data_IF_343786806477
#
_entry.id   IF_343786806477
#
_cell.length_a   1.000
_cell.length_b   1.000
_cell.length_c   1.000
_cell.angle_alpha   90.00
_cell.angle_beta   90.00
_cell.angle_gamma   90.00
#
_symmetry.space_group_name_H-M   'P 1'
#
loop_
_entity.id
_entity.type
_entity.pdbx_description
1 polymer ?
#
# COMPACT_ATOMS: atom_id res chain seq x y z
N UNK A 1 -20.16 -8.86 18.15
CA UNK A 1 -19.78 -8.40 16.59
C UNK A 1 -19.39 -7.19 16.32
N UNK A 2 -17.56 -7.39 16.24
CA UNK A 2 -16.99 -6.35 16.19
C UNK A 2 -17.60 -5.23 14.49
N UNK A 3 -18.39 -3.91 14.66
CA UNK A 3 -18.86 -3.62 13.32
C UNK A 3 -17.94 -3.71 12.26
N UNK A 4 -18.35 -3.78 10.97
CA UNK A 4 -17.51 -3.68 10.15
C UNK A 4 -16.34 -2.73 9.34
N UNK A 5 -16.30 -1.59 10.26
CA UNK A 5 -15.42 -0.59 10.14
C UNK A 5 -13.94 -0.82 10.96
N UNK A 6 -13.62 -1.98 11.96
CA UNK A 6 -12.81 -1.82 12.90
C UNK A 6 -11.19 -2.94 11.86
N UNK A 7 -10.66 -2.32 10.95
CA UNK A 7 -9.75 -2.77 11.29
C UNK A 7 -9.12 -3.69 12.04
N UNK A 8 -8.41 -4.59 12.63
CA UNK A 8 -8.00 -5.54 13.64
C UNK A 8 -6.88 -4.90 14.58
N UNK A 9 -6.16 -4.19 13.19
CA UNK A 9 -4.71 -3.38 13.95
C UNK A 9 -4.56 -2.16 13.15
N UNK A 10 -5.09 -1.04 13.76
CA UNK A 10 -4.54 0.41 13.06
C UNK A 10 -3.35 0.87 13.10
N UNK A 11 -2.78 -0.33 12.09
CA UNK A 11 -1.28 0.37 11.42
C UNK A 11 -1.80 1.45 10.31
N UNK A 12 -1.37 2.67 10.61
CA UNK A 12 -1.55 3.53 9.43
C UNK A 12 -0.94 3.23 8.01
N UNK A 13 -0.10 3.07 8.40
CA UNK A 13 0.93 2.49 7.29
C UNK A 13 1.68 0.87 6.87
N UNK A 14 1.71 0.58 5.27
CA UNK A 14 2.29 -0.70 5.66
C UNK A 14 3.47 -0.66 5.03
N UNK A 15 4.77 -0.20 4.63
CA UNK A 15 5.96 -0.24 3.76
C UNK A 15 6.20 -1.72 3.24
N UNK A 16 6.72 -2.09 2.02
CA UNK A 16 6.97 -2.84 1.40
C UNK A 16 8.00 -2.98 0.51
N UNK A 17 8.70 -4.01 -0.12
CA UNK A 17 9.69 -3.95 -1.69
C UNK A 17 9.42 -4.66 -2.36
N UNK A 18 9.99 -5.60 -3.20
CA UNK A 18 9.91 -6.04 -3.86
C UNK A 18 9.88 -5.99 -5.29
N UNK A 19 8.65 -5.22 -5.45
CA UNK A 19 8.47 -4.82 -7.05
C UNK A 19 9.49 -3.38 -7.27
N UNK A 20 10.27 -3.64 -8.40
CA UNK A 20 11.04 -2.56 -8.58
C UNK A 20 10.19 -1.14 -9.09
N UNK A 21 9.33 -0.97 -8.64
CA UNK A 21 8.76 0.86 -8.88
C UNK A 21 8.27 1.57 -7.38
N UNK A 22 7.78 2.77 -7.85
CA UNK A 22 6.96 3.39 -6.43
C UNK A 22 5.37 3.00 -6.78
N UNK A 23 5.05 3.26 -5.75
CA UNK A 23 3.36 2.91 -5.55
C UNK A 23 2.75 2.88 -4.76
N UNK A 24 1.83 4.35 -4.27
CA UNK A 24 1.07 4.07 -2.65
C UNK A 24 -0.40 3.82 -3.26
N UNK A 25 -0.90 3.49 -2.26
CA UNK A 25 -2.04 3.04 -2.20
C UNK A 25 -3.24 4.31 -1.35
N UNK A 26 -4.34 4.65 -1.74
CA UNK A 26 -5.61 5.23 -0.70
C UNK A 26 -5.57 3.97 0.37
N UNK A 27 -6.11 4.97 1.71
CA UNK A 27 -6.81 4.04 2.57
C UNK A 27 -7.50 2.16 1.98
N UNK A 28 -7.06 1.28 2.23
CA UNK A 28 -7.61 0.23 1.31
C UNK A 28 -8.03 -0.77 2.68
N UNK A 29 -8.71 -2.31 2.90
CA UNK A 29 -8.86 -3.03 3.52
C UNK A 29 -9.93 -3.98 2.10
N UNK A 30 -9.10 -4.88 2.53
CA UNK A 30 -9.81 -5.84 1.31
C UNK A 30 -10.24 -5.65 0.06
N UNK A 31 -9.06 -5.58 -0.95
CA UNK A 31 -9.30 -3.96 -1.87
C UNK A 31 -10.30 -3.37 -2.03
N UNK A 32 -10.53 -2.83 -1.06
CA UNK A 32 -12.02 -2.09 -0.61
C UNK A 32 -11.52 -0.45 -0.26
N UNK A 33 -11.29 0.75 -0.81
CA UNK A 33 -11.55 2.03 -0.24
C UNK A 33 -11.76 2.18 1.23
N UNK A 34 -10.80 2.16 1.92
CA UNK A 34 -11.81 2.34 3.58
C UNK A 34 -11.08 3.06 4.31
N UNK A 35 -11.41 4.33 4.75
CA UNK A 35 -10.99 5.30 5.75
C UNK A 35 -10.04 4.95 6.81
N UNK A 36 -10.36 3.41 7.89
CA UNK A 36 -9.62 3.28 8.65
C UNK A 36 -8.31 1.67 8.39
N UNK A 37 -8.68 2.00 6.68
CA UNK A 37 -7.33 0.59 6.28
C UNK A 37 -6.42 1.50 6.31
N UNK A 38 -5.01 0.39 6.03
CA UNK A 38 -3.73 1.14 5.89
C UNK A 38 -3.43 1.49 4.41
N UNK A 39 -2.89 2.58 5.05
CA UNK A 39 -1.97 2.84 3.50
C UNK A 39 -0.51 1.90 3.12
N UNK A 40 -1.01 1.29 2.24
CA UNK A 40 0.07 0.29 1.47
C UNK A 40 1.29 1.16 0.46
N UNK A 41 2.60 1.04 0.70
CA UNK A 41 3.91 1.98 -0.12
C UNK A 41 4.69 0.62 -0.35
N UNK A 42 4.62 0.78 -1.95
CA UNK A 42 5.83 -0.15 -2.38
C UNK A 42 7.15 0.80 -2.76
N UNK A 43 7.72 0.45 -1.84
CA UNK A 43 9.30 1.07 -2.23
C UNK A 43 10.56 0.61 -2.68
N UNK A 44 10.19 -0.38 -3.41
CA UNK A 44 11.11 -1.53 -4.03
C UNK A 44 12.14 -0.79 -5.16
N UNK A 45 12.29 0.55 -5.41
CA UNK A 45 12.35 0.87 -6.30
C UNK A 45 14.11 2.08 -6.27
N UNK A 46 15.13 1.31 -5.23
CA UNK A 46 16.28 1.52 -4.75
C UNK A 46 17.49 1.44 -5.85
N UNK A 47 16.87 1.23 -7.07
CA UNK A 47 18.13 1.30 -8.21
C UNK A 47 18.89 0.05 -8.66
N UNK A 48 18.48 -1.35 -8.09
CA UNK A 48 19.28 -2.82 -8.81
C UNK A 48 19.26 -2.91 -10.04
N UNK A 49 20.23 -4.14 -10.12
CA UNK A 49 20.05 -4.49 -11.60
C UNK A 49 19.27 -4.70 -12.61
N UNK A 50 18.37 -5.69 -11.94
CA UNK A 50 17.62 -5.97 -12.28
C UNK A 50 16.20 -5.14 -13.23
N UNK A 51 16.55 -3.97 -13.06
CA UNK A 51 15.86 -2.74 -14.04
C UNK A 51 14.87 -2.76 -13.49
N UNK A 52 13.41 -1.37 -13.81
CA UNK A 52 12.25 -1.20 -13.15
C UNK A 52 11.27 -2.14 -13.53
N UNK A 53 10.25 -2.27 -13.13
CA UNK A 53 8.54 -2.62 -13.08
C UNK A 53 7.98 -1.49 -14.22
N UNK A 54 8.03 -1.76 -15.49
CA UNK A 54 7.13 -0.58 -15.58
C UNK A 54 5.99 -0.96 -16.64
N UNK A 55 5.67 -2.36 -16.42
CA UNK A 55 4.33 -2.99 -16.75
C UNK A 55 3.68 -2.91 -15.71
N UNK A 56 2.12 -2.62 -16.18
CA UNK A 56 0.99 -2.34 -15.21
C UNK A 56 0.31 -3.42 -15.57
N UNK A 57 -0.89 -4.50 -14.54
CA UNK A 57 -1.38 -5.41 -15.15
C UNK A 57 -2.81 -5.25 -15.51
N UNK A 58 -2.95 -3.91 -15.38
CA UNK A 58 -4.20 -3.33 -15.97
C UNK A 58 -3.97 -3.08 -17.87
N UNK A 59 -2.68 -2.98 -18.06
CA UNK A 59 -2.47 -2.74 -19.60
C UNK A 59 -2.77 -3.23 -20.38
N UNK A 60 -3.76 -3.33 -21.63
CA UNK A 60 -4.54 -4.29 -22.24
C UNK A 60 -3.11 -5.38 -22.88
N UNK A 61 -3.65 -6.55 -22.52
CA UNK A 61 -2.98 -7.87 -22.84
C UNK A 61 -1.59 -8.32 -21.86
N UNK A 62 -1.37 -7.63 -20.94
CA UNK A 62 -0.52 -7.61 -19.62
C UNK A 62 -1.03 -8.31 -18.15
N UNK A 63 -2.62 -8.46 -18.15
CA UNK A 63 -3.28 -9.28 -16.80
C UNK A 63 -2.51 -10.44 -16.79
N UNK A 64 -1.71 -11.04 -16.33
CA UNK A 64 -1.35 -12.73 -16.05
C UNK A 64 -2.23 -13.84 -15.81
N UNK A 65 -1.95 -15.01 -16.15
CA UNK A 65 -2.76 -16.20 -15.75
C UNK A 65 -3.21 -16.12 -14.42
N UNK A 66 -4.64 -16.90 -13.78
CA UNK A 66 -4.72 -16.87 -12.61
C UNK A 66 -3.63 -17.80 -12.22
N UNK A 67 -2.88 -17.68 -11.13
CA UNK A 67 -1.81 -18.85 -10.43
C UNK A 67 -2.52 -19.89 -10.27
N UNK A 68 -2.03 -20.64 -10.43
CA UNK A 68 -2.50 -22.25 -9.92
C UNK A 68 -1.31 -22.97 -8.94
N UNK A 69 0.07 -22.08 -8.73
CA UNK A 69 0.67 -22.46 -7.78
C UNK A 69 1.46 -21.25 -7.48
N UNK A 70 1.93 -21.07 -6.15
CA UNK A 70 2.42 -19.96 -5.32
C UNK A 70 4.39 -20.15 -5.74
N UNK A 71 4.76 -19.40 -5.13
CA UNK A 71 6.45 -19.42 -5.53
C UNK A 71 6.90 -20.81 -4.64
N UNK A 72 7.93 -21.50 -5.10
CA UNK A 72 8.47 -22.39 -4.19
C UNK A 72 8.80 -22.45 -2.99
N UNK A 73 9.20 -21.06 -2.50
CA UNK A 73 8.93 -20.65 -0.68
C UNK A 73 8.04 -20.23 0.15
N UNK A 74 6.66 -20.37 -0.82
CA UNK A 74 5.54 -20.28 -0.09
C UNK A 74 4.18 -20.97 -1.41
N UNK A 75 4.41 -22.34 -1.44
CA UNK A 75 3.54 -22.78 -2.63
C UNK A 75 2.07 -22.47 -2.16
N UNK A 76 1.75 -22.42 -1.47
CA UNK A 76 0.04 -21.71 -0.96
C UNK A 76 -0.54 -20.76 -2.40
N UNK A 77 -1.77 -20.98 -2.57
CA UNK A 77 -2.37 -20.21 -3.47
C UNK A 77 -3.86 -19.14 -2.58
N UNK A 78 -3.97 -18.10 -2.85
CA UNK A 78 -5.20 -17.55 -2.41
C UNK A 78 -5.42 -16.59 -3.16
N UNK A 79 -6.10 -17.11 -4.30
CA UNK A 79 -6.62 -16.19 -5.67
C UNK A 79 -8.00 -15.65 -5.21
N UNK A 80 -7.94 -13.91 -6.16
CA UNK A 80 -9.04 -13.47 -5.32
C UNK A 80 -9.39 -13.10 -6.77
N UNK A 81 -10.68 -13.03 -7.34
CA UNK A 81 -11.03 -12.35 -8.47
C UNK A 81 -12.37 -11.14 -8.65
N UNK A 82 -11.64 -10.01 -8.22
CA UNK A 82 -12.15 -8.65 -7.90
C UNK A 82 -12.54 -7.91 -8.75
N UNK A 83 -12.94 -7.51 -10.65
CA UNK A 83 -13.61 -6.92 -11.16
C UNK A 83 -14.47 -7.51 -11.92
N UNK A 84 -15.45 -8.11 -11.62
CA UNK A 84 -16.67 -8.46 -12.34
C UNK A 84 -16.61 -10.07 -12.53
N UNK A 85 -15.53 -10.74 -11.55
CA UNK A 85 -14.75 -11.89 -11.80
C UNK A 85 -14.18 -12.44 -12.63
N UNK A 86 -13.00 -11.13 -13.16
CA UNK A 86 -11.89 -10.54 -13.62
C UNK A 86 -10.61 -10.84 -12.33
N UNK A 87 -9.28 -11.44 -13.00
CA UNK A 87 -8.30 -11.49 -11.86
C UNK A 87 -7.52 -9.39 -11.92
N UNK A 88 -7.43 -8.93 -13.36
CA UNK A 88 -7.03 -7.82 -13.01
C UNK A 88 -8.38 -6.71 -13.73
N UNK A 89 -8.36 -5.46 -13.33
CA UNK A 89 -8.76 -4.29 -13.66
C UNK A 89 -8.22 -4.05 -15.18
N UNK A 90 -9.14 -3.47 -16.17
CA UNK A 90 -8.75 -2.59 -17.20
C UNK A 90 -8.06 -1.31 -17.23
N UNK A 91 -8.20 -0.89 -16.02
CA UNK A 91 -7.51 0.65 -15.69
C UNK A 91 -6.72 0.59 -14.31
N UNK A 92 -6.35 1.44 -14.07
CA UNK A 92 -5.76 1.76 -12.88
C UNK A 92 -6.97 1.40 -11.71
N UNK A 93 -6.48 0.21 -10.73
CA UNK A 93 -7.41 0.00 -9.70
C UNK A 93 -7.95 1.67 -8.49
N UNK A 94 -9.19 1.91 -8.36
CA UNK A 94 -9.24 3.35 -7.66
C UNK A 94 -8.34 2.77 -6.09
N UNK A 95 -7.90 2.08 -5.53
CA UNK A 95 -7.22 1.96 -4.45
C UNK A 95 -5.55 2.02 -5.19
N UNK A 96 -4.84 2.25 -5.97
CA UNK A 96 -4.10 3.06 -6.34
C UNK A 96 -3.77 4.09 -6.63
N UNK A 97 -3.53 4.86 -5.52
CA UNK A 97 -3.46 6.39 -5.86
C UNK A 97 -2.94 7.23 -6.89
N UNK A 98 -1.27 6.66 -6.48
CA UNK A 98 0.23 6.93 -7.33
C UNK A 98 0.84 6.35 -7.80
N UNK A 99 1.26 5.51 -8.64
CA UNK A 99 2.04 4.78 -9.41
C UNK A 99 3.49 4.97 -10.34
N UNK A 100 4.72 5.37 -9.76
CA UNK A 100 5.53 5.62 -11.00
C UNK A 100 6.81 4.49 -10.94
N UNK A 101 7.34 4.29 -12.27
CA UNK A 101 8.74 3.37 -12.39
C UNK A 101 9.45 4.15 -12.49
N UNK A 102 10.01 4.80 -11.25
CA UNK A 102 11.42 5.55 -11.24
C UNK A 102 11.97 4.76 -9.85
N UNK A 103 13.38 5.07 -10.21
CA UNK A 103 14.42 4.85 -8.77
C UNK A 103 13.91 6.24 -8.37
N UNK A 104 14.08 6.30 -6.94
CA UNK A 104 13.76 6.85 -5.65
C UNK A 104 14.27 6.45 -4.39
N UNK A 105 14.04 7.09 -3.62
CA UNK A 105 13.52 7.17 -1.86
C UNK A 105 12.12 7.80 -1.32
N UNK A 106 12.43 7.63 -0.22
CA UNK A 106 10.77 8.55 0.38
C UNK A 106 11.36 8.66 1.86
N UNK A 107 10.87 10.26 2.20
CA UNK A 107 10.99 10.37 3.91
C UNK A 107 9.77 10.21 4.42
N UNK A 108 9.68 10.20 6.15
CA UNK A 108 8.50 9.99 6.14
C UNK A 108 8.87 10.90 7.28
N UNK A 109 8.50 11.76 7.65
CA UNK A 109 8.39 12.72 9.13
C UNK A 109 7.20 12.79 10.00
N UNK A 110 7.25 12.26 10.74
CA UNK A 110 6.48 12.05 12.55
C UNK A 110 6.28 13.95 12.65
N UNK A 111 4.74 14.05 12.29
CA UNK A 111 4.46 15.78 13.11
C UNK A 111 4.06 15.57 14.39
N UNK A 112 2.98 14.65 14.76
CA UNK A 112 2.64 14.68 15.99
C UNK A 112 2.08 12.84 16.36
N UNK A 113 0.94 12.74 16.75
CA UNK A 113 0.75 11.69 17.24
C UNK A 113 -0.80 11.37 16.27
N UNK A 114 -1.31 12.20 15.69
CA UNK A 114 -2.24 11.89 14.44
C UNK A 114 -1.30 12.30 12.96
N UNK A 115 -0.38 13.25 12.92
CA UNK A 115 -0.28 13.41 11.65
C UNK A 115 1.40 12.95 11.17
N UNK A 116 1.83 12.41 9.99
CA UNK A 116 2.75 12.46 9.43
C UNK A 116 3.00 12.53 8.05
N UNK A 117 3.60 13.25 7.52
CA UNK A 117 4.25 14.22 6.30
C UNK A 117 5.17 12.68 5.89
N UNK A 118 4.49 12.24 4.41
CA UNK A 118 5.31 11.44 3.34
C UNK A 118 5.70 11.94 2.13
N UNK A 119 7.04 11.79 1.55
CA UNK A 119 7.31 12.60 0.56
C UNK A 119 8.08 11.42 -0.35
N UNK A 120 8.11 11.69 -1.28
CA UNK A 120 9.04 10.13 -2.49
C UNK A 120 9.51 11.09 -3.71
N UNK A 121 10.88 10.80 -3.30
CA UNK A 121 11.94 11.44 -4.35
C UNK A 121 12.52 10.76 -5.56
N UNK A 122 12.48 11.24 -6.39
CA UNK A 122 13.05 10.21 -7.31
C UNK A 122 14.57 10.91 -7.79
N UNK A 123 15.34 9.81 -8.18
CA UNK A 123 16.91 9.91 -8.50
C UNK A 123 17.45 10.92 -9.25
N UNK A 124 16.21 11.08 -10.64
CA UNK A 124 16.55 11.77 -11.97
C UNK A 124 16.03 13.54 -11.77
N UNK A 125 15.65 13.57 -10.51
CA UNK A 125 15.25 15.04 -10.26
C UNK A 125 15.95 15.84 -9.43
N UNK A 126 16.05 17.51 -9.54
CA UNK A 126 17.43 18.31 -8.63
C UNK A 126 16.65 17.36 -6.93
N UNK A 127 17.69 17.83 -5.97
CA UNK A 127 17.53 17.11 -4.52
C UNK A 127 16.25 17.62 -3.50
N UNK A 128 15.52 18.81 -4.23
CA UNK A 128 14.89 19.05 -3.37
C UNK A 128 13.27 18.99 -4.25
N UNK A 129 13.44 18.00 -4.93
CA UNK A 129 11.95 18.26 -6.09
C UNK A 129 11.01 17.05 -5.44
N UNK A 130 10.05 17.10 -4.85
CA UNK A 130 8.90 16.03 -4.02
C UNK A 130 8.20 15.65 -5.99
N UNK A 131 8.17 14.25 -6.00
CA UNK A 131 7.43 13.84 -6.68
C UNK A 131 6.06 13.28 -6.44
N UNK A 132 6.06 12.82 -5.01
CA UNK A 132 4.40 12.56 -4.28
C UNK A 132 4.73 13.35 -2.86
N UNK A 133 3.65 13.66 -2.66
CA UNK A 133 3.89 13.95 -1.50
C UNK A 133 2.23 13.96 -0.65
N UNK A 134 1.67 13.16 0.40
CA UNK A 134 0.88 13.30 1.37
C UNK A 134 0.96 13.52 2.73
N UNK A 135 -0.39 14.26 3.46
CA UNK A 135 0.29 14.33 5.17
C UNK A 135 -1.01 12.91 5.33
N UNK A 136 -0.41 11.86 6.46
CA UNK A 136 -0.93 10.84 6.47
C UNK A 136 -1.59 11.32 8.20
N UNK A 137 -2.72 10.90 7.63
CA UNK A 137 -3.89 10.97 8.96
C UNK A 137 -4.24 10.07 9.92
N UNK A 138 -4.12 9.42 10.87
CA UNK A 138 -4.41 8.38 11.55
C UNK A 138 -6.08 9.31 12.62
N UNK A 139 -6.55 8.65 12.48
CA UNK A 139 -8.14 8.54 12.98
C UNK A 139 -8.11 8.10 14.40
N UNK A 140 -7.54 7.92 15.32
CA UNK A 140 -7.92 6.39 16.31
C UNK A 140 -9.18 6.37 17.33
N UNK A 141 -9.96 7.79 17.31
CA UNK A 141 -11.15 8.04 17.75
C UNK A 141 -12.31 6.98 16.97
N UNK A 142 -12.26 6.96 15.56
CA UNK A 142 -13.10 6.71 14.60
C UNK A 142 -12.51 5.08 14.41
N UNK A 143 -11.40 5.12 13.90
CA UNK A 143 -10.64 3.33 13.60
C UNK A 143 -9.47 3.07 14.46
N UNK A 144 -9.65 3.08 15.82
CA UNK A 144 -9.09 2.49 17.03
C UNK A 144 -9.94 1.45 17.62
N UNK A 145 -9.16 0.96 18.29
CA UNK A 145 -10.00 -0.28 19.06
C UNK A 145 -10.75 0.42 20.42
N UNK A 146 -11.82 0.41 20.44
CA UNK A 146 -12.28 1.34 21.96
C UNK A 146 -11.36 0.97 23.21
N UNK A 147 -10.72 1.79 23.90
CA UNK A 147 -9.89 1.56 25.20
C UNK A 147 -10.34 0.67 25.96
N UNK A 148 -11.70 0.40 26.21
CA UNK A 148 -12.27 -0.48 27.16
C UNK A 148 -12.07 -1.83 27.19
N UNK A 149 -11.14 -2.33 26.03
CA UNK A 149 -11.09 -3.75 26.61
C UNK A 149 -8.75 -3.94 27.13
N UNK A 150 -8.51 -2.82 27.17
CA UNK A 150 -6.95 -2.39 27.43
C UNK A 150 -6.40 -2.01 29.15
N UNK A 151 -7.40 -1.87 30.20
CA UNK A 151 -7.43 -2.31 31.80
C UNK A 151 -6.50 -3.69 31.84
N UNK A 152 -5.56 -3.35 32.79
CA UNK A 152 -4.54 -4.24 33.69
C UNK A 152 -3.77 -5.59 33.88
N UNK A 153 -3.12 -5.95 32.39
CA UNK A 153 -2.46 -6.83 32.82
C UNK A 153 -0.80 -6.26 32.72
N UNK A 154 -0.86 -5.00 33.34
CA UNK A 154 0.71 -4.67 33.79
C UNK A 154 0.90 -5.38 34.77
N UNK A 155 1.97 -6.49 34.80
CA UNK A 155 3.11 -7.08 35.69
C UNK A 155 3.91 -7.36 35.07
#
# INVERSE_FOLDING_TARGET
IPSPSSSPNAHPLLPSGHVHAYERTFPVYNYTLNDCGPVHLTLGDGGNIEKLAAVFADYPGYCPAVPVHGPSYQPEVCNQLLYDGEFCSTSQPEWSAFREPSFGHSVLDILNDTHAHFAWYRNQDADTSVADEVILVRNPEECGIPLEGLNSQAY
#
